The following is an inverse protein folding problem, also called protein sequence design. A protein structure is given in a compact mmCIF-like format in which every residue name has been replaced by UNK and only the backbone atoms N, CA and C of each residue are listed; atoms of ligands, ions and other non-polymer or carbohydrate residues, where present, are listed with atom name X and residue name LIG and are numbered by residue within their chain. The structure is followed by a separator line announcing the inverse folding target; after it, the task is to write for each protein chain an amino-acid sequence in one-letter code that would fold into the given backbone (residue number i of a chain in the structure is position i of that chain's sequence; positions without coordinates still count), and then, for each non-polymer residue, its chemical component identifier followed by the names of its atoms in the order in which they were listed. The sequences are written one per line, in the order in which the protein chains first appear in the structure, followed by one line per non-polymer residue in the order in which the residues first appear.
data_IF_738363179948
#
_entry.id   IF_738363179948
#
_cell.length_a   1.000
_cell.length_b   1.000
_cell.length_c   1.000
_cell.angle_alpha   90.00
_cell.angle_beta   90.00
_cell.angle_gamma   90.00
#
_symmetry.space_group_name_H-M   'P 1'
#
loop_
_entity.id
_entity.type
_entity.pdbx_description
1 polymer ?
#
# COMPACT_ATOMS: atom_id res chain seq x y z
N UNK A 1 -28.38 -2.36 20.80
CA UNK A 1 -27.80 -2.56 19.45
C UNK A 1 -27.33 -2.04 18.41
N UNK A 2 -27.18 -0.96 18.51
CA UNK A 2 -26.09 0.35 17.27
C UNK A 2 -24.56 -0.12 17.58
N UNK A 3 -24.42 -0.53 18.81
CA UNK A 3 -22.71 -0.32 19.33
C UNK A 3 -22.13 -0.96 18.78
N UNK A 4 -22.58 -2.05 18.13
CA UNK A 4 -21.77 -3.32 17.63
C UNK A 4 -21.05 -3.03 16.27
N UNK A 5 -22.01 -2.34 15.47
CA UNK A 5 -21.97 -1.58 13.98
C UNK A 5 -20.56 -1.18 13.62
N UNK A 6 -20.77 0.14 14.63
CA UNK A 6 -19.79 1.37 15.33
C UNK A 6 -18.98 1.01 15.33
N UNK A 7 -18.43 0.21 16.47
CA UNK A 7 -17.32 -0.12 17.27
C UNK A 7 -16.38 -1.18 16.18
N UNK A 8 -17.16 -2.01 14.74
CA UNK A 8 -16.53 -2.94 14.15
C UNK A 8 -15.87 -1.17 13.28
N UNK A 9 -16.68 -0.52 12.82
CA UNK A 9 -15.83 0.30 11.52
C UNK A 9 -15.11 0.73 12.36
N UNK A 10 -14.97 1.72 13.51
CA UNK A 10 -13.75 2.04 14.17
C UNK A 10 -12.56 1.54 14.28
N UNK A 11 -12.54 -0.04 14.42
CA UNK A 11 -11.67 -0.27 14.41
C UNK A 11 -11.35 -0.73 13.20
N UNK A 12 -11.40 -1.10 12.20
CA UNK A 12 -10.78 -1.08 10.98
C UNK A 12 -10.67 0.13 10.22
N UNK A 13 -10.88 0.96 10.53
CA UNK A 13 -10.36 2.53 9.93
C UNK A 13 -9.34 2.85 10.92
N UNK A 14 -8.86 2.29 12.21
CA UNK A 14 -7.72 2.53 12.94
C UNK A 14 -7.05 1.18 12.63
N UNK A 15 -6.57 0.03 12.08
CA UNK A 15 -5.83 -0.89 11.63
C UNK A 15 -5.51 -0.57 10.15
N UNK A 16 -6.18 -0.05 9.40
CA UNK A 16 -5.78 0.81 7.81
C UNK A 16 -5.18 2.18 8.17
N UNK A 17 -5.68 2.48 9.43
CA UNK A 17 -4.69 4.05 9.27
C UNK A 17 -2.93 3.05 9.91
N UNK A 18 -3.21 2.67 10.88
CA UNK A 18 -1.55 1.75 11.17
C UNK A 18 -1.01 1.05 9.97
N UNK A 19 -1.32 0.37 9.68
CA UNK A 19 -0.93 0.08 8.79
C UNK A 19 -0.52 1.05 7.31
N UNK A 20 -1.19 1.80 6.71
CA UNK A 20 -0.75 3.12 6.16
C UNK A 20 0.59 3.50 6.43
N UNK A 21 0.67 3.87 7.68
CA UNK A 21 2.15 4.61 7.99
C UNK A 21 3.25 3.12 8.17
N UNK A 22 2.70 1.99 8.36
CA UNK A 22 3.72 0.98 8.57
C UNK A 22 4.26 0.49 7.22
N UNK A 23 3.67 0.78 5.92
CA UNK A 23 4.23 0.79 4.24
C UNK A 23 4.49 1.90 4.19
N UNK A 24 4.32 3.55 4.58
CA UNK A 24 5.31 3.87 3.99
C UNK A 24 6.27 3.96 4.86
N UNK A 25 6.29 3.88 6.04
CA UNK A 25 8.20 3.74 6.58
C UNK A 25 8.82 2.67 6.42
N UNK A 26 8.21 1.56 5.95
CA UNK A 26 8.89 0.50 4.73
C UNK A 26 9.19 0.90 3.65
N UNK A 27 8.34 1.41 2.65
CA UNK A 27 9.35 1.97 1.73
C UNK A 27 10.09 2.97 1.61
N UNK A 28 9.80 3.75 2.47
CA UNK A 28 11.07 4.71 2.77
C UNK A 28 12.61 4.04 3.26
N UNK A 29 12.08 3.12 4.36
CA UNK A 29 13.23 2.39 4.44
C UNK A 29 14.15 1.70 4.01
N UNK A 30 13.42 0.98 3.42
CA UNK A 30 13.69 0.13 1.74
C UNK A 30 14.36 0.99 0.70
N UNK A 31 13.76 2.09 0.54
CA UNK A 31 14.22 2.85 -1.12
C UNK A 31 15.74 3.65 0.01
N UNK A 32 15.95 3.97 1.07
CA UNK A 32 16.91 4.36 1.45
C UNK A 32 18.43 3.55 1.47
N UNK A 33 17.78 2.32 2.15
CA UNK A 33 18.94 1.28 1.71
C UNK A 33 19.55 0.86 0.32
N UNK A 34 18.46 0.89 -0.24
CA UNK A 34 18.72 1.16 -2.11
C UNK A 34 19.69 2.34 -2.25
N UNK A 35 19.25 3.71 -2.55
CA UNK A 35 19.75 4.75 -2.57
C UNK A 35 21.21 4.93 -1.74
N UNK A 36 21.62 4.42 -0.63
CA UNK A 36 22.88 4.01 -0.08
C UNK A 36 23.71 3.18 -1.03
N UNK A 37 23.00 2.26 -1.47
CA UNK A 37 24.13 1.11 -1.95
C UNK A 37 24.08 1.21 -3.55
N UNK A 38 23.32 2.04 -4.14
CA UNK A 38 23.20 2.11 -5.29
C UNK A 38 24.86 2.80 -5.88
N UNK A 39 25.22 3.40 -5.78
CA UNK A 39 26.26 3.94 -5.67
C UNK A 39 27.90 2.92 -6.17
N UNK A 40 27.62 1.92 -4.90
CA UNK A 40 28.59 0.70 -4.76
C UNK A 40 28.11 -0.13 -6.20
N UNK A 41 26.57 -0.60 -6.67
CA UNK A 41 26.34 -1.03 -7.56
C UNK A 41 26.33 -0.64 -9.06
N UNK A 42 26.25 0.87 -9.00
CA UNK A 42 26.65 1.19 -10.25
C UNK A 42 28.31 1.04 -10.65
N UNK A 43 29.15 1.10 -9.54
CA UNK A 43 30.51 1.03 -9.85
C UNK A 43 31.00 -0.29 -9.98
N UNK A 44 30.60 -1.15 -9.50
CA UNK A 44 30.80 -2.49 -9.44
C UNK A 44 29.84 -2.79 -10.37
N UNK A 45 29.17 -2.81 -10.86
CA UNK A 45 28.14 -3.68 -12.03
C UNK A 45 27.76 -3.33 -13.22
N UNK A 46 27.64 -1.78 -13.75
CA UNK A 46 28.03 -1.00 -14.68
C UNK A 46 29.32 -1.05 -15.29
N UNK A 47 30.54 -1.14 -14.45
CA UNK A 47 31.95 -0.82 -14.97
C UNK A 47 32.10 -2.45 -15.70
N UNK A 48 31.20 -3.47 -15.12
CA UNK A 48 32.27 -4.41 -15.41
C UNK A 48 30.84 -5.41 -16.60
N UNK A 49 31.61 -6.52 -17.14
CA UNK A 49 30.67 -7.59 -18.28
C UNK A 49 29.57 -8.14 -17.33
N UNK A 50 27.87 -7.69 -17.80
CA UNK A 50 27.00 -8.29 -16.90
C UNK A 50 26.86 -9.94 -16.58
N UNK A 51 27.36 -10.53 -15.91
CA UNK A 51 26.87 -12.00 -15.77
C UNK A 51 25.12 -12.12 -15.35
N UNK A 52 24.85 -13.44 -16.01
CA UNK A 52 23.59 -14.00 -15.39
C UNK A 52 23.10 -13.58 -13.94
N UNK A 53 24.07 -14.04 -13.03
CA UNK A 53 24.07 -13.84 -11.94
C UNK A 53 23.81 -12.63 -11.36
N UNK A 54 24.39 -11.79 -11.60
CA UNK A 54 24.13 -9.86 -11.76
C UNK A 54 22.67 -9.49 -12.10
N UNK A 55 22.57 -10.59 -13.12
CA UNK A 55 20.83 -10.17 -13.38
C UNK A 55 19.81 -10.34 -12.67
N UNK A 56 19.79 -11.56 -12.14
CA UNK A 56 18.97 -12.32 -10.98
C UNK A 56 19.34 -11.37 -9.74
N UNK A 57 19.99 -10.75 -9.47
CA UNK A 57 20.37 -10.19 -8.57
C UNK A 57 19.26 -8.35 -8.55
N UNK A 58 20.05 -8.08 -9.95
CA UNK A 58 19.10 -6.44 -9.94
C UNK A 58 17.68 -6.99 -10.04
N UNK A 59 17.27 -8.18 -10.72
CA UNK A 59 15.86 -8.63 -10.62
C UNK A 59 15.31 -9.04 -9.25
N UNK A 60 15.42 -9.23 -8.56
CA UNK A 60 15.17 -9.45 -7.09
C UNK A 60 15.26 -8.47 -6.50
N UNK A 61 16.89 -8.00 -6.66
CA UNK A 61 16.60 -6.30 -5.62
C UNK A 61 15.32 -5.38 -6.25
N UNK A 62 15.16 -5.02 -7.45
CA UNK A 62 14.75 -3.88 -7.91
C UNK A 62 12.96 -4.17 -7.80
N UNK A 63 12.57 -5.10 -8.08
CA UNK A 63 11.07 -5.88 -7.75
C UNK A 63 10.91 -5.88 -6.78
N UNK A 64 11.31 -5.74 -5.18
CA UNK A 64 10.94 -5.55 -4.07
C UNK A 64 11.10 -3.82 -3.87
N UNK A 65 11.28 -2.95 -4.32
CA UNK A 65 11.62 -1.47 -4.89
C UNK A 65 10.16 -0.91 -5.65
N UNK A 66 10.04 -2.11 -6.49
CA UNK A 66 8.55 -2.05 -7.47
C UNK A 66 7.34 -2.08 -6.60
N UNK A 67 7.70 -3.03 -6.02
CA UNK A 67 6.60 -3.29 -5.30
C UNK A 67 6.07 -2.54 -4.18
N UNK A 68 7.13 -1.95 -2.88
CA UNK A 68 6.26 -1.07 -2.42
C UNK A 68 6.20 0.20 -2.66
N UNK A 69 7.11 0.72 -3.64
CA UNK A 69 6.62 1.78 -4.60
C UNK A 69 5.42 2.05 -5.24
N UNK A 70 4.94 1.20 -5.86
CA UNK A 70 3.47 0.49 -6.38
C UNK A 70 2.46 0.74 -5.59
N UNK A 71 2.77 0.03 -4.04
CA UNK A 71 1.78 0.18 -3.18
C UNK A 71 1.31 1.18 -2.34
N UNK A 72 2.78 2.31 -2.18
CA UNK A 72 1.97 3.45 -1.74
C UNK A 72 0.93 4.21 -1.99
N UNK A 73 0.76 4.46 -3.72
CA UNK A 73 0.05 4.94 -4.71
C UNK A 73 -1.25 4.03 -4.59
N UNK A 74 -1.53 3.16 -4.26
CA UNK A 74 -2.26 2.16 -4.78
C UNK A 74 -3.49 2.10 -3.26
N UNK A 75 -2.45 2.42 -2.46
CA UNK A 75 -2.99 2.75 -0.66
C UNK A 75 -3.51 4.17 -0.57
N UNK A 76 -2.90 5.14 -0.98
CA UNK A 76 -2.83 6.67 -1.31
C UNK A 76 -5.15 6.52 -2.15
N UNK A 77 -4.69 5.88 -3.02
CA UNK A 77 -6.28 6.39 -3.80
C UNK A 77 -6.83 4.98 -3.80
N UNK A 78 -8.06 5.48 -2.60
CA UNK A 78 -9.27 4.48 -2.46
C UNK A 78 -10.19 3.68 -3.52
N UNK A 79 -9.85 4.72 -4.98
CA UNK A 79 -10.62 3.93 -6.02
C UNK A 79 -9.67 2.97 -6.44
N UNK A 80 -8.52 2.72 -5.91
CA UNK A 80 -8.05 1.60 -6.64
C UNK A 80 -8.11 -0.04 -5.50
N UNK A 81 -8.60 0.40 -4.34
CA UNK A 81 -8.88 -0.50 -3.31
C UNK A 81 -9.73 -0.79 -2.93
N UNK A 82 -10.69 -2.21 -2.78
CA UNK A 82 -11.70 -2.79 -2.54
C UNK A 82 -12.30 -2.40 -0.65
N UNK A 83 -10.54 -2.07 0.02
CA UNK A 83 -10.75 -2.12 1.30
C UNK A 83 -11.44 -0.84 2.00
N UNK A 84 -12.03 0.16 1.32
CA UNK A 84 -12.90 1.19 1.75
C UNK A 84 -14.09 1.16 1.10
N UNK A 85 -14.24 -0.06 0.33
CA UNK A 85 -15.69 -0.44 -0.11
C UNK A 85 -16.80 -0.26 1.11
N UNK A 86 -16.68 -1.21 2.43
CA UNK A 86 -17.98 -1.01 3.04
C UNK A 86 -18.27 0.58 3.91
N UNK A 87 -16.83 1.24 3.55
CA UNK A 87 -17.38 2.81 4.35
C UNK A 87 -17.87 3.61 3.39
N UNK A 88 -17.81 3.29 1.90
CA UNK A 88 -18.54 4.20 0.75
C UNK A 88 -19.69 3.55 0.73
N UNK A 89 -20.09 2.03 1.17
CA UNK A 89 -21.67 1.52 0.96
C UNK A 89 -21.97 1.61 1.55
N UNK A 90 -22.01 1.27 3.49
CA UNK A 90 -22.79 1.50 4.49
C UNK A 90 -23.43 2.92 4.56
N UNK A 91 -22.71 4.51 4.88
CA UNK A 91 -23.74 5.41 4.67
C UNK A 91 -24.99 5.33 3.61
N UNK A 92 -24.84 4.96 2.64
CA UNK A 92 -25.95 4.79 1.20
C UNK A 92 -26.98 3.82 1.61
N UNK A 93 -26.53 2.91 2.53
CA UNK A 93 -27.49 2.19 2.83
C UNK A 93 -28.13 2.39 4.24
N UNK A 94 -27.96 3.00 4.59
CA UNK A 94 -28.26 3.58 5.86
C UNK A 94 -29.27 4.57 5.43
N UNK A 95 -29.24 5.79 4.74
CA UNK A 95 -29.57 6.61 3.99
C UNK A 95 -30.98 6.02 3.50
N UNK A 96 -30.47 5.13 2.29
CA UNK A 96 -31.78 4.33 1.61
C UNK A 96 -33.01 3.79 2.61
N UNK A 97 -32.50 2.97 3.88
CA UNK A 97 -33.53 2.37 4.43
C UNK A 97 -33.80 3.30 5.61
N UNK A 98 -33.70 4.35 5.38
CA UNK A 98 -34.28 5.56 6.19
C UNK A 98 -34.92 6.85 4.97
N UNK A 99 -35.17 6.46 4.08
CA UNK A 99 -35.76 6.75 2.70
C UNK A 99 -36.77 6.09 2.24
N UNK A 100 -37.79 4.85 2.77
CA UNK A 100 -39.16 4.05 2.21
C UNK A 100 -39.74 5.25 1.78
N UNK A 101 -40.22 6.21 1.91
CA UNK A 101 -41.22 7.08 1.47
C UNK A 101 -41.21 8.35 0.56
N UNK A 102 -40.01 8.00 -0.55
CA UNK A 102 -39.89 8.73 -1.65
C UNK A 102 -40.35 8.02 -3.03
N UNK A 103 -40.80 6.52 -3.23
CA UNK A 103 -41.00 6.29 -4.25
C UNK A 103 -42.60 5.04 -4.04
#
# INVERSE_FOLDING_TARGET
MATSGTGNIVAVLQTNSIMNFVIVATATLVGFDHLMTFQQELELFWSRRLNLSCMVFFFNRYVAVIYYVAMVPIRFFPSVTQEYGPFISQPIATELKQSPAAL
#
